data_IF_109650038555
#
_entry.id   IF_109650038555
#
_cell.length_a   1.000
_cell.length_b   1.000
_cell.length_c   1.000
_cell.angle_alpha   90.00
_cell.angle_beta   90.00
_cell.angle_gamma   90.00
#
_symmetry.space_group_name_H-M   'P 1'
#
loop_
_entity.id
_entity.type
_entity.pdbx_description
1 polymer ?
#
# COMPACT_ATOMS: atom_id res chain seq x y z
N UNK A 1 22.39 -3.44 -16.92
CA UNK A 1 21.50 -2.00 -17.31
C UNK A 1 19.96 -2.68 -16.99
N UNK A 2 19.11 -2.06 -16.32
CA UNK A 2 17.67 -2.52 -16.26
C UNK A 2 17.23 -2.24 -17.69
N UNK A 3 16.46 -2.67 -17.91
CA UNK A 3 15.41 -2.46 -19.45
C UNK A 3 14.42 -3.26 -19.56
N UNK A 4 12.82 -3.01 -19.93
CA UNK A 4 12.14 -3.97 -20.53
C UNK A 4 12.07 -5.85 -20.31
N UNK A 5 13.39 -6.00 -21.51
CA UNK A 5 13.29 -7.46 -21.48
C UNK A 5 13.92 -7.98 -20.43
N UNK A 6 14.99 -7.35 -19.59
CA UNK A 6 15.66 -7.74 -18.34
C UNK A 6 14.37 -7.65 -16.84
N UNK A 7 13.81 -7.21 -17.18
CA UNK A 7 12.34 -7.30 -16.25
C UNK A 7 11.53 -8.16 -16.50
N UNK A 8 11.03 -8.57 -18.18
CA UNK A 8 10.54 -9.55 -18.36
C UNK A 8 11.29 -11.07 -18.64
N UNK A 9 12.31 -11.24 -18.35
CA UNK A 9 13.30 -12.24 -18.05
C UNK A 9 13.64 -12.46 -16.64
N UNK A 10 13.22 -11.85 -15.96
CA UNK A 10 12.97 -12.00 -14.43
C UNK A 10 12.06 -12.25 -13.70
N UNK A 11 11.06 -12.20 -14.24
CA UNK A 11 9.75 -12.53 -13.73
C UNK A 11 9.58 -13.81 -14.17
N UNK A 12 10.00 -14.02 -15.95
CA UNK A 12 9.78 -15.31 -16.01
C UNK A 12 10.96 -16.30 -15.51
N UNK A 13 11.70 -16.16 -14.88
CA UNK A 13 12.77 -16.80 -14.21
C UNK A 13 12.58 -16.98 -13.17
N UNK A 14 11.74 -16.12 -12.45
CA UNK A 14 11.31 -15.89 -10.79
C UNK A 14 12.64 -15.47 -9.98
N UNK A 15 12.69 -14.22 -10.76
CA UNK A 15 13.81 -13.01 -9.32
C UNK A 15 13.02 -12.21 -9.12
N UNK A 16 12.10 -12.47 -9.23
CA UNK A 16 11.05 -11.33 -8.39
C UNK A 16 10.48 -11.85 -6.91
N UNK A 17 10.46 -11.68 -5.95
CA UNK A 17 9.71 -11.61 -4.60
C UNK A 17 8.79 -10.90 -4.19
N UNK A 18 8.36 -10.97 -3.28
CA UNK A 18 7.24 -9.83 -2.60
C UNK A 18 8.06 -9.92 -1.18
N UNK A 19 8.22 -8.67 -0.33
CA UNK A 19 8.14 -8.39 0.88
C UNK A 19 7.07 -7.35 0.92
N UNK A 20 6.89 -7.46 2.59
CA UNK A 20 5.52 -6.94 3.47
C UNK A 20 6.23 -5.73 4.34
N UNK A 21 5.60 -4.65 4.34
CA UNK A 21 5.63 -3.86 5.41
C UNK A 21 4.23 -3.44 5.73
N UNK A 22 4.69 -3.82 7.15
CA UNK A 22 3.39 -4.04 8.60
C UNK A 22 3.09 -2.51 8.47
N UNK A 23 1.60 -3.05 8.29
CA UNK A 23 0.25 -1.63 8.93
C UNK A 23 0.06 -1.71 10.19
N UNK A 24 0.04 -0.73 10.92
CA UNK A 24 0.23 -1.04 12.74
C UNK A 24 -0.81 0.26 13.46
N UNK A 25 -1.87 -0.61 13.60
CA UNK A 25 -2.77 0.40 14.25
C UNK A 25 -2.18 1.38 15.76
N UNK A 26 -2.13 2.54 15.24
CA UNK A 26 -2.07 3.73 16.43
C UNK A 26 -2.51 3.75 17.82
N UNK A 27 -3.91 3.39 17.80
CA UNK A 27 -4.97 3.21 18.67
C UNK A 27 -4.75 1.94 19.74
N UNK A 28 -4.54 0.87 18.53
CA UNK A 28 -3.83 -0.49 19.98
C UNK A 28 -3.04 -0.47 19.85
N UNK A 29 -1.73 -0.24 19.26
CA UNK A 29 -0.12 -0.05 19.04
C UNK A 29 -0.13 -1.76 18.66
N UNK A 30 -0.84 -2.56 17.45
CA UNK A 30 -0.42 -3.59 16.90
C UNK A 30 -0.71 -3.79 15.14
N UNK A 31 0.03 -4.76 14.83
CA UNK A 31 -0.19 -4.95 13.45
C UNK A 31 -1.74 -5.53 13.28
N UNK A 32 -2.03 -4.75 11.97
CA UNK A 32 -3.46 -4.92 11.17
C UNK A 32 -3.54 -5.11 9.89
N UNK A 33 -2.76 -5.48 9.26
CA UNK A 33 -2.11 -6.06 7.69
C UNK A 33 -0.49 -5.56 7.16
N UNK A 34 -0.53 -5.71 5.96
CA UNK A 34 0.80 -5.05 5.53
C UNK A 34 0.41 -4.40 3.95
N UNK A 35 1.81 -4.04 3.58
CA UNK A 35 1.55 -4.06 2.41
C UNK A 35 2.07 -4.64 1.10
N UNK A 36 1.86 -5.00 0.14
CA UNK A 36 3.02 -6.03 -0.42
C UNK A 36 3.93 -5.15 -1.83
N UNK A 37 5.29 -5.80 -1.50
CA UNK A 37 6.85 -5.12 -1.72
C UNK A 37 6.88 -5.62 -2.58
N UNK A 38 7.05 -5.39 -4.39
CA UNK A 38 7.94 -6.37 -4.94
C UNK A 38 9.59 -5.90 -4.70
N UNK A 39 10.34 -6.97 -5.18
CA UNK A 39 11.78 -6.94 -4.84
C UNK A 39 12.03 -8.15 -6.08
N UNK A 40 13.26 -7.36 -6.77
CA UNK A 40 13.76 -8.21 -7.94
C UNK A 40 15.33 -8.48 -7.50
N UNK A 41 16.01 -9.60 -7.40
CA UNK A 41 16.38 -10.72 -6.78
C UNK A 41 17.80 -10.94 -8.14
N UNK A 42 18.49 -10.13 -8.00
CA UNK A 42 19.55 -10.03 -9.14
C UNK A 42 21.07 -10.81 -8.56
N UNK A 43 22.34 -10.89 -9.45
CA UNK A 43 23.08 -11.21 -9.07
C UNK A 43 24.08 -10.22 -8.15
N UNK A 44 24.12 -8.99 -8.66
CA UNK A 44 24.32 -7.77 -8.22
C UNK A 44 23.60 -7.25 -6.37
N UNK A 45 22.90 -8.00 -6.38
CA UNK A 45 21.95 -7.80 -5.17
C UNK A 45 20.37 -7.62 -5.55
N UNK A 46 19.77 -6.99 -4.21
CA UNK A 46 18.02 -6.73 -4.46
C UNK A 46 17.88 -5.83 -5.16
N UNK A 47 17.68 -5.38 -6.07
CA UNK A 47 17.10 -3.90 -6.75
C UNK A 47 15.77 -3.82 -6.17
N UNK A 48 15.23 -2.45 -6.20
CA UNK A 48 14.30 -1.86 -4.94
C UNK A 48 13.03 -1.18 -6.03
N UNK A 49 12.05 -1.27 -5.92
CA UNK A 49 10.62 -0.89 -6.87
C UNK A 49 11.15 0.82 -7.27
N UNK A 50 11.43 1.79 -6.85
CA UNK A 50 11.79 2.56 -7.50
C UNK A 50 13.11 2.79 -8.89
N UNK A 51 14.04 1.59 -8.57
CA UNK A 51 14.75 1.48 -9.74
C UNK A 51 14.02 0.77 -10.92
N UNK A 52 12.97 -0.15 -11.28
CA UNK A 52 12.05 -0.52 -12.29
C UNK A 52 11.33 -0.43 -12.23
N UNK A 53 10.14 -0.18 -11.52
CA UNK A 53 8.49 0.43 -11.41
C UNK A 53 8.67 1.65 -12.76
N UNK A 54 8.96 2.76 -12.78
CA UNK A 54 9.09 4.04 -14.14
C UNK A 54 9.52 3.48 -15.28
N UNK A 55 10.07 1.92 -15.29
CA UNK A 55 10.49 1.48 -16.73
C UNK A 55 9.46 0.54 -16.93
N UNK A 56 9.07 -0.12 -16.69
CA UNK A 56 7.68 -1.09 -16.61
C UNK A 56 5.94 -0.23 -16.80
N UNK A 57 6.05 1.20 -16.09
CA UNK A 57 4.57 1.71 -16.02
C UNK A 57 4.71 2.23 -17.81
N UNK A 58 3.20 2.12 -18.01
CA UNK A 58 2.76 2.74 -19.25
C UNK A 58 3.14 1.32 -20.51
N UNK A 59 3.67 0.26 -19.92
CA UNK A 59 3.75 -0.89 -20.66
C UNK A 59 2.97 -2.52 -20.33
N UNK A 60 2.96 -3.36 -21.46
CA UNK A 60 2.09 -4.28 -20.61
C UNK A 60 2.51 -5.21 -19.98
N UNK A 61 4.08 -4.85 -19.50
CA UNK A 61 4.80 -5.57 -18.56
C UNK A 61 4.32 -4.71 -16.99
N UNK A 62 3.60 -3.74 -16.88
CA UNK A 62 3.13 -3.03 -15.46
C UNK A 62 1.69 -4.24 -15.37
N UNK A 63 0.91 -4.60 -16.09
CA UNK A 63 -0.15 -5.38 -15.92
C UNK A 63 1.06 -6.94 -15.56
N UNK A 64 1.61 -7.35 -15.90
CA UNK A 64 1.88 -9.17 -15.96
C UNK A 64 2.96 -8.87 -14.20
N UNK A 65 3.20 -8.03 -14.13
CA UNK A 65 3.84 -6.98 -12.68
C UNK A 65 2.78 -7.50 -11.52
N UNK A 66 1.99 -6.74 -12.35
CA UNK A 66 0.35 -6.78 -11.12
C UNK A 66 -0.55 -8.07 -10.74
N UNK A 67 -0.44 -9.24 -11.85
CA UNK A 67 -0.73 -10.10 -12.19
C UNK A 67 0.12 -11.44 -11.06
N UNK A 68 1.47 -10.89 -11.32
CA UNK A 68 2.33 -11.96 -10.35
C UNK A 68 1.99 -10.92 -9.12
N UNK A 69 1.68 -10.37 -8.57
CA UNK A 69 1.56 -9.63 -7.16
C UNK A 69 0.37 -10.49 -6.86
N UNK A 70 -0.60 -10.82 -7.30
CA UNK A 70 -1.54 -10.84 -6.87
C UNK A 70 -1.91 -12.63 -6.69
N UNK A 71 -1.04 -13.41 -7.46
CA UNK A 71 -0.74 -14.69 -7.29
C UNK A 71 0.10 -14.98 -6.31
N UNK A 72 1.33 -14.63 -6.53
CA UNK A 72 2.35 -14.43 -5.02
C UNK A 72 1.54 -13.80 -3.91
N UNK A 73 0.82 -12.82 -3.72
CA UNK A 73 0.04 -12.52 -2.26
C UNK A 73 -1.03 -13.88 -1.83
N UNK A 74 -1.35 -14.33 -2.92
CA UNK A 74 -2.34 -15.33 -2.64
C UNK A 74 -1.80 -16.47 -2.57
N UNK A 75 -0.41 -16.96 -2.90
CA UNK A 75 0.32 -18.42 -2.34
C UNK A 75 1.45 -17.70 -1.01
N UNK A 76 0.99 -16.56 -0.89
CA UNK A 76 2.20 -16.58 0.47
C UNK A 76 1.15 -16.13 1.90
N UNK A 77 -0.27 -15.40 1.17
CA UNK A 77 -1.04 -14.78 2.54
C UNK A 77 -2.30 -15.55 2.40
N UNK A 78 -2.74 -16.55 1.30
CA UNK A 78 -4.25 -16.21 1.39
C UNK A 78 -4.79 -17.28 2.37
N UNK A 79 -4.20 -18.14 2.96
CA UNK A 79 -4.87 -19.19 3.66
C UNK A 79 -5.02 -18.50 5.37
N UNK A 80 -3.68 -17.53 5.14
CA UNK A 80 -3.30 -16.65 6.69
C UNK A 80 -4.45 -15.99 7.13
N UNK A 81 -4.67 -15.32 5.26
CA UNK A 81 -5.97 -14.01 5.61
C UNK A 81 -7.21 -14.32 5.58
N UNK A 82 -7.33 -15.56 4.92
CA UNK A 82 -8.73 -16.18 5.43
C UNK A 82 -8.52 -16.60 7.22
N UNK A 83 -7.44 -17.00 7.51
CA UNK A 83 -7.78 -17.43 9.08
C UNK A 83 -8.28 -16.04 10.02
N UNK A 84 -7.56 -14.78 9.52
CA UNK A 84 -7.18 -13.94 9.92
C UNK A 84 -8.14 -12.37 9.32
N UNK A 85 -9.56 -12.80 9.73
CA UNK A 85 -10.73 -11.57 8.86
C UNK A 85 -10.31 -10.48 8.95
N UNK A 86 -9.40 -9.83 10.22
CA UNK A 86 -9.68 -8.65 11.05
C UNK A 86 -8.02 -7.73 9.81
N UNK A 87 -7.28 -8.79 9.70
CA UNK A 87 -6.05 -8.44 8.32
C UNK A 87 -6.64 -7.78 7.53
N UNK A 88 -5.26 -7.06 6.72
CA UNK A 88 -5.88 -6.52 5.49
C UNK A 88 -4.10 -6.60 4.28
N UNK A 89 -4.37 -6.06 3.76
CA UNK A 89 -3.54 -6.35 2.62
C UNK A 89 -3.33 -5.19 1.11
N UNK A 90 -2.55 -4.21 1.73
CA UNK A 90 -2.69 -3.61 0.60
C UNK A 90 -1.82 -3.83 -1.19
N UNK A 91 -2.06 -3.46 -2.13
CA UNK A 91 -1.77 -4.09 -3.21
C UNK A 91 -1.45 -2.72 -4.21
N UNK A 92 -0.28 -2.51 -4.31
CA UNK A 92 -0.21 -1.29 -5.65
C UNK A 92 -0.78 -1.44 -7.22
N UNK A 93 -1.30 -0.41 -7.72
CA UNK A 93 -2.08 -1.02 -9.03
C UNK A 93 -2.18 0.15 -10.00
N UNK A 94 -1.63 0.16 -10.87
CA UNK A 94 -1.24 1.05 -11.65
C UNK A 94 -2.47 1.84 -12.46
N UNK A 95 -3.00 3.12 -12.65
CA UNK A 95 -3.55 3.29 -13.22
C UNK A 95 -4.02 3.03 -14.77
N UNK A 96 -2.82 2.33 -15.22
CA UNK A 96 -3.34 2.09 -16.81
C UNK A 96 -3.83 0.51 -16.81
N UNK A 97 -4.12 -0.12 -15.65
CA UNK A 97 -4.47 -1.34 -15.64
C UNK A 97 -6.16 -1.60 -14.96
N UNK A 98 -6.24 -0.24 -14.88
CA UNK A 98 -7.48 -0.35 -13.90
C UNK A 98 -8.46 -0.07 -14.94
N UNK A 99 -9.68 -1.02 -14.93
CA UNK A 99 -10.95 -1.28 -16.41
C UNK A 99 -10.73 -2.02 -17.45
N UNK A 100 -9.25 -2.87 -17.25
CA UNK A 100 -9.18 -3.95 -18.32
C UNK A 100 -9.40 -4.90 -17.64
N UNK A 101 -10.38 -5.88 -17.17
CA UNK A 101 -10.61 -6.83 -16.77
C UNK A 101 -9.79 -8.12 -16.45
N UNK A 102 -8.66 -7.59 -16.46
CA UNK A 102 -7.88 -8.90 -16.19
C UNK A 102 -7.75 -8.67 -14.46
N UNK A 103 -7.38 -7.49 -13.63
CA UNK A 103 -7.33 -7.57 -12.31
C UNK A 103 -8.77 -8.60 -11.70
N UNK A 104 -10.06 -8.38 -11.97
CA UNK A 104 -11.57 -9.33 -11.81
C UNK A 104 -11.16 -10.37 -12.24
N UNK A 105 -10.09 -10.71 -13.02
CA UNK A 105 -10.00 -11.91 -13.64
C UNK A 105 -8.84 -12.83 -12.62
N UNK A 106 -7.90 -11.92 -12.41
CA UNK A 106 -6.69 -12.64 -11.53
C UNK A 106 -6.96 -12.93 -10.20
N UNK A 107 -7.59 -12.32 -9.75
CA UNK A 107 -8.52 -12.03 -8.06
C UNK A 107 -9.41 -13.45 -7.70
N UNK A 108 -10.55 -13.23 -8.89
CA UNK A 108 -10.96 -14.74 -9.43
C UNK A 108 -10.44 -15.95 -8.92
N UNK A 109 -8.89 -15.87 -10.27
CA UNK A 109 -8.48 -17.26 -10.11
C UNK A 109 -7.60 -17.48 -9.28
N UNK A 110 -7.05 -16.91 -8.26
CA UNK A 110 -6.09 -16.90 -6.99
C UNK A 110 -7.41 -17.03 -6.25
N UNK A 111 -8.44 -17.06 -5.79
CA UNK A 111 -9.48 -17.07 -4.76
C UNK A 111 -9.18 -15.82 -3.78
N UNK A 112 -8.94 -14.98 -4.23
CA UNK A 112 -8.64 -13.17 -3.48
C UNK A 112 -9.91 -12.43 -3.83
N UNK A 113 -10.54 -13.09 -4.66
CA UNK A 113 -12.11 -12.38 -4.48
C UNK A 113 -12.78 -13.13 -3.40
N UNK A 114 -12.88 -14.16 -2.90
CA UNK A 114 -13.64 -14.63 -1.86
C UNK A 114 -12.90 -13.66 -0.05
N UNK A 115 -11.85 -12.88 -0.36
CA UNK A 115 -11.18 -12.26 1.09
C UNK A 115 -11.04 -10.65 0.37
N UNK A 116 -12.13 -10.17 -0.71
CA UNK A 116 -12.12 -9.25 -0.95
C UNK A 116 -12.25 -7.86 -0.08
N UNK A 117 -12.71 -8.11 0.63
CA UNK A 117 -12.98 -6.97 2.19
C UNK A 117 -11.59 -6.92 3.16
N UNK A 118 -10.29 -8.00 3.16
CA UNK A 118 -9.74 -7.38 3.09
C UNK A 118 -8.18 -6.88 2.33
N UNK A 119 -8.65 -6.80 0.69
CA UNK A 119 -7.90 -6.31 0.08
C UNK A 119 -7.73 -4.64 0.27
N UNK A 120 -6.80 -3.97 -0.01
CA UNK A 120 -7.16 -2.62 -0.71
C UNK A 120 -6.24 -2.09 -1.75
N UNK A 121 -7.09 -1.71 -2.75
CA UNK A 121 -5.78 -1.31 -3.85
C UNK A 121 -5.18 0.08 -3.75
N UNK A 122 -3.87 -0.24 -4.07
CA UNK A 122 -3.45 1.46 -3.50
C UNK A 122 -2.91 2.02 -5.21
N UNK A 123 -3.42 2.95 -5.52
CA UNK A 123 -3.33 3.72 -6.36
C UNK A 123 -2.54 5.16 -6.53
N UNK A 124 -1.78 5.46 -7.24
CA UNK A 124 -0.56 6.71 -7.46
C UNK A 124 -1.15 7.76 -7.56
N UNK A 125 -1.03 8.93 -7.30
CA UNK A 125 -1.81 10.47 -7.82
C UNK A 125 -0.88 10.55 -9.09
N UNK A 126 -0.18 10.18 -9.32
CA UNK A 126 0.42 10.07 -10.73
C UNK A 126 -0.16 10.00 -11.77
N UNK A 127 -1.10 8.91 -11.70
CA UNK A 127 -2.02 9.15 -12.76
C UNK A 127 -3.35 9.09 -12.41
N UNK A 128 -3.95 10.36 -12.79
CA UNK A 128 -5.67 10.15 -12.78
C UNK A 128 -5.42 9.27 -13.42
N UNK A 129 -6.69 8.26 -13.14
CA UNK A 129 -7.63 6.95 -13.65
C UNK A 129 -8.08 7.85 -14.65
N UNK A 130 -8.00 7.44 -15.84
CA UNK A 130 -9.57 7.80 -17.07
C UNK A 130 -11.10 7.25 -16.68
N UNK A 131 -11.81 7.79 -17.58
CA UNK A 131 -13.27 7.55 -16.75
C UNK A 131 -13.30 5.71 -16.57
N UNK A 132 -12.55 4.90 -17.41
CA UNK A 132 -12.67 3.52 -17.21
C UNK A 132 -12.17 3.09 -16.01
N UNK A 133 -11.10 3.36 -15.57
CA UNK A 133 -11.13 3.46 -14.26
C UNK A 133 -11.46 4.26 -13.08
N UNK A 134 -11.78 5.46 -13.19
CA UNK A 134 -12.55 5.73 -12.21
C UNK A 134 -13.83 4.57 -11.67
N UNK A 135 -14.85 4.24 -13.21
CA UNK A 135 -15.58 3.40 -12.94
C UNK A 135 -15.62 2.08 -12.31
N UNK A 136 -13.91 1.26 -12.45
CA UNK A 136 -13.16 0.30 -12.10
C UNK A 136 -13.57 0.15 -10.86
N UNK A 137 -12.52 1.43 -10.04
CA UNK A 137 -12.15 1.60 -8.62
C UNK A 137 -13.60 1.88 -8.00
N UNK A 138 -14.74 2.51 -8.63
CA UNK A 138 -16.28 2.52 -7.91
C UNK A 138 -17.11 0.94 -7.66
N UNK A 139 -16.64 0.00 -9.10
CA UNK A 139 -16.87 -1.08 -9.16
C UNK A 139 -15.96 -2.23 -7.86
N UNK A 140 -14.97 -1.85 -7.66
CA UNK A 140 -14.09 -2.53 -6.70
C UNK A 140 -14.99 -2.31 -4.77
N UNK A 141 -15.27 -0.37 -5.23
CA UNK A 141 -15.55 -0.76 -3.76
C UNK A 141 -17.15 -0.67 -3.35
N UNK A 142 -17.58 -0.79 -4.41
CA UNK A 142 -19.18 -1.34 -4.35
C UNK A 142 -18.89 -3.06 -4.11
N UNK A 143 -18.03 -3.86 -4.72
CA UNK A 143 -17.70 -5.10 -4.27
C UNK A 143 -17.46 -5.19 -3.03
N UNK A 144 -16.59 -4.54 -2.34
CA UNK A 144 -16.02 -4.45 -0.91
C UNK A 144 -14.29 -4.52 -0.39
N UNK A 145 -13.82 -4.14 -1.90
CA UNK A 145 -12.92 -3.84 -2.04
C UNK A 145 -12.85 -2.47 -1.20
N UNK A 146 -11.42 -1.87 -0.66
CA UNK A 146 -10.76 -0.82 -0.47
C UNK A 146 -10.31 -0.68 -1.29
N UNK A 147 -10.38 1.20 -1.49
CA UNK A 147 -9.36 1.88 -2.47
C UNK A 147 -8.65 2.88 -1.75
N UNK A 148 -7.38 2.85 -1.49
CA UNK A 148 -6.25 3.85 -0.95
C UNK A 148 -6.14 4.87 -2.22
N UNK A 149 -5.69 6.07 -1.96
CA UNK A 149 -4.87 6.70 -2.68
C UNK A 149 -3.71 6.97 -2.45
N UNK A 150 -2.44 6.75 -2.62
CA UNK A 150 -1.44 6.87 -2.64
C UNK A 150 -0.15 7.76 -2.53
N UNK A 151 0.76 7.93 -1.46
CA UNK A 151 1.87 9.51 -2.33
C UNK A 151 1.01 10.60 -1.69
N UNK A 152 0.01 10.81 -1.21
CA UNK A 152 -0.69 11.87 -0.76
C UNK A 152 0.61 13.31 0.03
N UNK A 153 0.76 13.85 -0.92
CA UNK A 153 1.55 15.44 -0.20
C UNK A 153 0.77 16.39 0.07
N UNK A 154 -0.59 16.38 -0.02
CA UNK A 154 -1.28 17.58 0.33
C UNK A 154 -1.50 18.60 -0.95
N UNK A 155 -0.87 18.70 -1.87
CA UNK A 155 -0.64 19.43 -2.76
C UNK A 155 -2.27 19.42 -3.86
N UNK A 156 -1.96 20.63 -4.47
CA UNK A 156 -3.47 20.71 -5.09
C UNK A 156 -4.47 19.65 -6.07
N UNK A 157 -3.21 19.28 -6.82
CA UNK A 157 -3.10 17.96 -7.72
C UNK A 157 -4.33 16.65 -7.25
N UNK A 158 -3.92 16.49 -5.96
CA UNK A 158 -4.26 15.46 -4.94
C UNK A 158 -5.79 15.71 -4.79
N UNK A 159 -6.19 16.76 -4.71
CA UNK A 159 -7.66 17.86 -4.32
C UNK A 159 -8.87 16.83 -5.44
N UNK A 160 -8.24 17.03 -6.51
CA UNK A 160 -9.05 16.95 -7.94
C UNK A 160 -9.13 15.22 -7.97
N UNK A 161 -7.84 14.75 -7.04
CA UNK A 161 -8.74 13.23 -7.52
C UNK A 161 -9.67 12.70 -6.28
N UNK A 162 -9.83 13.20 -5.39
CA UNK A 162 -10.44 12.83 -3.91
C UNK A 162 -11.74 13.27 -4.52
N UNK A 163 -12.12 14.22 -5.06
CA UNK A 163 -13.56 14.64 -5.56
C UNK A 163 -13.75 13.69 -6.49
N UNK A 164 -13.26 13.18 -7.54
CA UNK A 164 -13.53 12.43 -8.60
C UNK A 164 -13.57 10.92 -8.20
N UNK A 165 -13.41 9.86 -7.21
CA UNK A 165 -13.32 8.86 -6.73
C UNK A 165 -13.53 8.59 -5.44
N UNK A 166 -14.72 7.41 -5.42
CA UNK A 166 -14.64 7.26 -3.63
C UNK A 166 -13.32 6.56 -3.26
N UNK A 167 -13.26 7.06 -2.02
CA UNK A 167 -11.84 6.57 -1.38
C UNK A 167 -12.14 6.77 -0.33
N UNK A 168 -11.58 4.87 0.54
CA UNK A 168 -11.54 4.40 1.67
C UNK A 168 -10.52 4.85 2.73
N UNK A 169 -9.41 4.90 1.87
CA UNK A 169 -8.14 5.38 2.46
C UNK A 169 -7.20 6.04 1.69
N UNK A 170 -6.22 6.65 3.03
CA UNK A 170 -5.12 7.91 2.14
C UNK A 170 -3.75 7.43 2.96
N UNK A 171 -3.25 7.48 2.42
CA UNK A 171 -1.57 7.02 2.31
C UNK A 171 -0.64 8.29 2.52
N UNK A 172 -0.32 8.70 3.50
CA UNK A 172 0.73 9.81 3.24
C UNK A 172 1.77 10.09 2.92
N UNK A 173 2.83 10.87 2.31
CA UNK A 173 3.69 10.35 1.35
C UNK A 173 4.77 10.74 2.83
N UNK A 174 5.57 9.94 3.31
CA UNK A 174 6.61 9.85 3.77
C UNK A 174 7.29 11.60 4.04
N UNK A 175 7.17 12.34 3.21
CA UNK A 175 8.14 13.35 3.04
C UNK A 175 7.00 14.00 4.27
N UNK A 176 5.80 14.38 4.63
CA UNK A 176 4.82 14.86 5.24
C UNK A 176 5.45 14.34 6.61
N UNK A 177 5.42 13.16 7.25
CA UNK A 177 5.86 12.66 8.33
C UNK A 177 7.26 12.90 8.77
N UNK A 178 8.10 13.16 7.95
CA UNK A 178 9.61 14.01 8.27
C UNK A 178 9.53 15.37 8.36
N UNK A 179 8.73 16.30 8.64
CA UNK A 179 8.32 17.07 8.78
C UNK A 179 7.78 17.33 10.28
N UNK A 180 7.52 15.95 11.12
CA UNK A 180 7.22 16.67 12.07
C UNK A 180 8.63 16.25 13.25
N UNK A 181 9.04 17.24 13.89
CA UNK A 181 10.17 17.12 14.38
C UNK A 181 10.09 17.95 16.17
N UNK A 182 11.25 17.59 16.88
CA UNK A 182 11.56 18.01 17.91
C UNK A 182 10.95 19.66 18.10
N UNK A 183 11.31 20.33 17.15
CA UNK A 183 10.61 22.01 16.69
C UNK A 183 9.77 21.92 16.27
N UNK A 184 8.86 21.25 15.59
CA UNK A 184 8.03 21.02 14.98
C UNK A 184 7.15 19.85 15.04
N UNK A 185 6.47 19.94 16.32
CA UNK A 185 5.78 18.64 16.73
C UNK A 185 4.49 17.98 16.10
N UNK A 186 3.99 19.62 15.73
CA UNK A 186 2.77 19.80 15.02
C UNK A 186 2.61 20.65 13.33
N UNK A 187 3.23 20.52 12.32
CA UNK A 187 2.86 20.70 11.50
C UNK A 187 1.94 21.60 10.67
N UNK A 188 1.57 22.70 9.93
CA UNK A 188 0.64 23.18 9.58
C UNK A 188 -0.38 21.87 8.97
N UNK A 189 -0.03 20.95 8.15
CA UNK A 189 -0.76 19.45 7.37
C UNK A 189 -1.44 18.79 8.77
N UNK A 190 -0.94 18.41 9.07
CA UNK A 190 -1.47 17.94 10.69
C UNK A 190 -2.27 18.29 10.80
N UNK A 191 -2.41 19.30 11.40
CA UNK A 191 -3.72 20.00 12.12
C UNK A 191 -4.90 20.09 11.18
N UNK A 192 -4.45 20.58 9.46
CA UNK A 192 -5.44 20.41 8.55
C UNK A 192 -6.44 19.13 8.14
N UNK A 193 -5.24 18.18 8.33
CA UNK A 193 -5.67 16.54 8.10
C UNK A 193 -6.42 16.00 9.07
N UNK A 194 -6.01 16.67 10.68
CA UNK A 194 -7.22 16.16 11.59
C UNK A 194 -8.24 17.00 11.31
N UNK A 195 -8.61 18.19 10.92
CA UNK A 195 -9.95 18.40 10.97
C UNK A 195 -10.51 18.03 9.78
N UNK A 196 -10.01 17.39 8.83
CA UNK A 196 -10.99 16.67 8.02
C UNK A 196 -11.35 15.60 8.11
N UNK A 197 -10.62 14.85 9.13
CA UNK A 197 -10.73 13.42 9.98
C UNK A 197 -11.92 13.24 10.76
N UNK A 198 -12.61 14.21 11.19
CA UNK A 198 -13.29 15.20 11.89
C UNK A 198 -14.57 15.06 11.04
N UNK A 199 -14.86 15.18 9.95
CA UNK A 199 -15.71 15.50 8.88
C UNK A 199 -16.18 14.48 7.81
N UNK A 200 -14.86 13.42 7.67
CA UNK A 200 -15.12 12.25 7.18
C UNK A 200 -14.74 10.81 7.70
N UNK A 201 -15.64 9.53 6.88
CA UNK A 201 -14.75 8.41 7.27
C UNK A 201 -14.01 7.93 6.74
N UNK A 202 -13.08 8.83 5.53
CA UNK A 202 -12.05 8.12 5.08
C UNK A 202 -10.81 8.10 5.98
N UNK A 203 -10.15 6.80 6.02
CA UNK A 203 -8.82 6.45 7.04
C UNK A 203 -7.76 6.97 6.71
N UNK A 204 -6.84 7.37 7.50
CA UNK A 204 -5.38 7.70 7.02
C UNK A 204 -4.10 6.78 7.75
N UNK A 205 -3.14 6.10 6.92
CA UNK A 205 -2.25 5.84 6.97
C UNK A 205 -0.70 6.45 6.46
N UNK A 206 -0.41 6.93 8.08
CA UNK A 206 0.94 7.35 7.82
C UNK A 206 2.33 6.97 7.54
N UNK A 207 2.73 7.17 6.59
CA UNK A 207 4.41 6.29 5.80
C UNK A 207 5.13 7.31 6.27
N UNK A 208 6.57 6.11 6.52
CA UNK A 208 7.82 6.67 6.84
C UNK A 208 8.07 7.39 7.98
N UNK A 209 7.50 6.25 9.19
CA UNK A 209 7.57 6.80 10.50
C UNK A 209 8.38 6.16 10.92
N UNK A 210 9.67 7.14 11.47
CA UNK A 210 10.93 6.53 11.98
C UNK A 210 10.78 6.49 13.62
N UNK A 211 10.27 7.49 14.11
CA UNK A 211 10.23 7.76 15.78
C UNK A 211 9.14 7.48 16.15
N UNK A 212 9.12 6.82 17.95
CA UNK A 212 7.83 7.38 18.67
C UNK A 212 7.51 8.73 18.82
N UNK A 213 7.99 9.97 18.54
CA UNK A 213 7.69 11.20 18.72
C UNK A 213 6.69 11.79 17.54
N UNK A 214 7.19 10.98 16.35
CA UNK A 214 6.23 11.04 15.44
C UNK A 214 5.17 10.11 15.28
N UNK A 215 5.26 8.69 15.59
CA UNK A 215 4.06 7.92 15.96
C UNK A 215 3.20 8.72 16.76
N UNK A 216 3.69 9.10 17.82
CA UNK A 216 2.83 9.75 19.15
C UNK A 216 1.90 11.16 18.39
N UNK A 217 2.31 11.88 17.98
CA UNK A 217 1.97 13.20 17.04
C UNK A 217 1.09 12.63 15.79
N UNK A 218 1.44 11.95 15.57
CA UNK A 218 -0.10 11.21 14.67
C UNK A 218 -1.33 10.43 15.40
N UNK A 219 -0.81 10.15 16.36
CA UNK A 219 -1.93 9.59 16.95
C UNK A 219 -2.70 10.42 17.70
N UNK A 220 -2.03 11.41 18.39
CA UNK A 220 -2.61 12.65 18.81
C UNK A 220 -3.37 13.42 17.59
N UNK A 221 -3.26 13.81 16.77
CA UNK A 221 -4.09 14.24 15.47
C UNK A 221 -5.33 13.17 14.95
N UNK A 222 -5.53 11.68 15.11
CA UNK A 222 -6.53 11.34 15.19
C UNK A 222 -6.24 10.32 14.25
N UNK A 223 -4.95 10.32 13.32
CA UNK A 223 -4.18 9.46 12.49
C UNK A 223 -4.63 7.82 13.22
N UNK A 224 -5.12 7.06 12.77
CA UNK A 224 -5.07 5.44 13.35
C UNK A 224 -4.57 4.34 13.01
N UNK A 225 -3.86 4.81 11.35
CA UNK A 225 -2.61 3.56 11.08
C UNK A 225 -1.17 4.14 10.31
N UNK A 226 -0.63 3.29 10.35
CA UNK A 226 0.68 3.59 10.12
C UNK A 226 1.73 2.57 9.26
N UNK A 227 3.05 2.83 8.88
CA UNK A 227 3.98 2.12 8.49
C UNK A 227 4.97 2.94 8.52
N UNK A 228 6.23 2.13 8.88
CA UNK A 228 7.58 2.35 8.91
C UNK A 228 8.42 1.94 9.66
N UNK A 229 10.04 2.20 9.83
CA UNK A 229 10.99 1.93 10.21
C UNK A 229 10.94 1.77 11.41
N UNK A 230 10.39 2.92 12.26
CA UNK A 230 9.87 2.28 13.43
C UNK A 230 9.16 1.68 14.29
N UNK A 231 8.33 0.76 13.31
CA UNK A 231 7.60 -0.86 13.48
C UNK A 231 8.45 -1.77 13.01
N UNK A 232 8.55 -1.60 11.96
CA UNK A 232 9.10 -2.82 11.28
C UNK A 232 9.44 -2.66 9.75
N UNK A 233 11.21 -2.74 9.30
CA UNK A 233 11.38 -3.01 7.87
C UNK A 233 10.33 -4.11 7.45
N UNK A 234 10.46 -3.79 5.77
CA UNK A 234 9.45 -4.61 4.96
C UNK A 234 10.26 -5.86 5.24
N UNK A 235 9.48 -6.75 5.31
CA UNK A 235 9.81 -8.31 6.14
C UNK A 235 8.97 -9.53 4.75
N UNK A 236 9.64 -10.96 5.44
CA UNK A 236 8.97 -11.96 4.50
C UNK A 236 7.79 -12.33 4.84
N UNK A 237 6.78 -13.13 4.35
CA UNK A 237 5.47 -13.52 4.54
C UNK A 237 5.07 -14.35 5.76
N UNK A 238 6.61 -15.31 5.89
CA UNK A 238 6.86 -15.85 7.27
C UNK A 238 6.74 -14.80 8.91
N UNK A 239 7.78 -13.92 8.41
CA UNK A 239 7.78 -13.36 9.57
C UNK A 239 6.62 -12.21 9.72
N UNK A 240 6.05 -11.57 8.73
CA UNK A 240 4.96 -10.80 9.29
C UNK A 240 3.82 -11.39 9.79
N UNK A 241 3.56 -13.08 9.49
CA UNK A 241 2.46 -13.85 10.03
C UNK A 241 3.29 -14.03 11.93
N UNK A 242 4.34 -13.96 12.17
CA UNK A 242 4.92 -13.97 13.37
C UNK A 242 4.87 -12.90 13.89
N UNK A 243 5.12 -11.52 13.38
CA UNK A 243 5.10 -10.40 13.94
C UNK A 243 3.17 -10.10 13.90
N UNK A 244 2.85 -10.42 13.03
CA UNK A 244 1.42 -10.14 13.77
C UNK A 244 0.45 -10.66 14.48
N UNK A 245 1.23 -12.02 14.60
CA UNK A 245 0.95 -12.84 15.85
C UNK A 245 1.50 -12.60 17.54
N UNK A 246 2.59 -11.88 17.30
CA UNK A 246 2.83 -11.08 18.73
C UNK A 246 2.58 -9.80 19.01
N UNK A 247 1.34 -9.44 18.45
CA UNK A 247 0.76 -8.35 18.53
C UNK A 247 1.29 -6.97 17.86
N UNK A 248 2.23 -7.35 17.32
CA UNK A 248 3.41 -6.24 16.15
C UNK A 248 3.15 -5.08 17.37
N UNK A 249 4.81 -4.29 16.97
CA UNK A 249 4.91 -3.15 18.10
C UNK A 249 6.22 -2.50 17.60
N UNK A 250 6.66 -1.25 18.48
CA UNK A 250 8.15 -0.74 17.45
C UNK A 250 9.08 -1.83 17.46
N UNK A 251 9.97 -2.07 16.34
CA UNK A 251 11.17 -2.44 15.84
C UNK A 251 11.78 -2.60 17.66
N UNK A 252 12.06 -3.87 18.12
CA UNK A 252 13.04 -3.61 19.42
C UNK A 252 14.76 -3.11 18.42
N UNK A 253 15.22 -2.07 19.67
CA UNK A 253 16.76 -1.47 18.94
C UNK A 253 17.45 -2.25 19.38
#
# INVERSE_FOLDING_TARGET
>A
MISVDSIRAGLTDGEFFLEYMPTVSLTVGRCVGAEALARWRRATGVVQPGDFIPIVEGTFLSGMLTYWVLETVASDLGDWLRAHKEAHIGINVPPEILGRSGLEYAATKTGLSEIRNQLILEVTERGIPDNLGVATLEAASRAGIRVALDDVTLSGTNLAVLSRCTLDLIKTDRSLVDQITPECPRPAWLSGLSALLQSTQVVVIAEGVETEAQAEALRAAGISMAQGYYFSRPISAEKLKAYYSQGGGPAET
#
